data_IF_882283354033
#
_entry.id   IF_882283354033
#
_cell.length_a   1.000
_cell.length_b   1.000
_cell.length_c   1.000
_cell.angle_alpha   90.00
_cell.angle_beta   90.00
_cell.angle_gamma   90.00
#
_symmetry.space_group_name_H-M   'P 1'
#
loop_
_entity.id
_entity.type
_entity.pdbx_description
1 polymer ?
2 non-polymer ?
3 water ?
#
# COMPACT_ATOMS: atom_id res chain seq x y z
N UNK A 1 27.45 -2.62 6.66
CA UNK A 1 26.05 -2.16 6.94
C UNK A 1 26.06 -0.72 7.46
N UNK A 2 27.12 0.02 7.16
CA UNK A 2 27.20 1.40 7.63
C UNK A 2 25.95 2.21 7.30
N UNK A 3 25.98 2.97 6.21
CA UNK A 3 24.80 3.75 5.89
C UNK A 3 23.87 2.95 4.98
N UNK A 4 22.54 3.08 5.18
CA UNK A 4 21.66 2.33 4.28
C UNK A 4 21.94 2.87 2.88
N UNK A 5 21.74 2.05 1.85
CA UNK A 5 21.96 2.48 0.46
C UNK A 5 20.60 2.49 -0.29
N UNK A 6 20.24 3.66 -0.82
CA UNK A 6 18.96 3.86 -1.52
C UNK A 6 19.09 3.75 -3.05
N UNK A 7 18.46 2.71 -3.61
CA UNK A 7 18.48 2.44 -5.04
C UNK A 7 17.22 2.97 -5.71
N UNK A 8 17.40 4.00 -6.53
CA UNK A 8 16.31 4.63 -7.24
C UNK A 8 16.85 5.62 -8.31
N UNK A 9 15.94 6.13 -9.13
CA UNK A 9 16.31 7.13 -10.13
C UNK A 9 16.63 8.40 -9.33
N UNK A 10 17.23 9.39 -9.98
CA UNK A 10 17.55 10.62 -9.27
C UNK A 10 16.31 11.50 -9.42
N UNK A 11 15.34 11.27 -8.54
CA UNK A 11 14.06 11.97 -8.55
C UNK A 11 13.24 11.55 -7.32
N UNK A 12 12.17 12.29 -7.04
CA UNK A 12 11.32 11.98 -5.89
C UNK A 12 10.69 10.58 -6.03
N UNK A 13 9.71 10.48 -6.93
CA UNK A 13 9.03 9.21 -7.13
C UNK A 13 8.56 8.59 -5.82
N UNK A 14 8.74 7.29 -5.73
CA UNK A 14 8.35 6.50 -4.58
C UNK A 14 9.44 6.42 -3.52
N UNK A 15 10.64 6.91 -3.83
CA UNK A 15 11.74 6.85 -2.86
C UNK A 15 11.79 8.06 -1.92
N UNK A 16 11.19 9.18 -2.33
CA UNK A 16 11.23 10.39 -1.49
C UNK A 16 10.67 10.22 -0.07
N UNK A 17 9.53 9.53 0.09
CA UNK A 17 8.96 9.34 1.42
C UNK A 17 9.96 8.64 2.33
N UNK A 18 10.73 7.73 1.74
CA UNK A 18 11.76 7.02 2.50
C UNK A 18 12.94 7.95 2.86
N UNK A 19 13.39 8.80 1.92
CA UNK A 19 14.47 9.76 2.22
C UNK A 19 14.00 10.64 3.39
N UNK A 20 12.74 11.09 3.33
CA UNK A 20 12.16 11.92 4.38
C UNK A 20 12.17 11.24 5.73
N UNK A 21 11.80 9.96 5.77
CA UNK A 21 11.77 9.22 7.02
C UNK A 21 13.17 9.10 7.61
N UNK A 22 14.17 8.72 6.79
CA UNK A 22 15.57 8.58 7.26
C UNK A 22 16.14 9.90 7.75
N UNK A 23 15.87 10.97 7.01
CA UNK A 23 16.36 12.29 7.37
C UNK A 23 15.75 12.70 8.72
N UNK A 24 14.43 12.51 8.85
CA UNK A 24 13.75 12.86 10.08
C UNK A 24 14.32 12.13 11.29
N UNK A 25 14.68 10.85 11.10
CA UNK A 25 15.27 10.02 12.12
C UNK A 25 16.74 10.37 12.35
N UNK A 26 17.29 11.24 11.51
CA UNK A 26 18.69 11.61 11.65
C UNK A 26 19.62 10.51 11.18
N UNK A 27 19.15 9.68 10.27
CA UNK A 27 19.97 8.60 9.76
C UNK A 27 20.62 8.93 8.43
N UNK A 28 21.95 8.99 8.41
CA UNK A 28 22.72 9.29 7.21
C UNK A 28 22.58 8.17 6.20
N UNK A 29 22.41 8.50 4.93
CA UNK A 29 22.26 7.42 3.96
C UNK A 29 22.96 7.77 2.69
N UNK A 30 23.26 6.74 1.90
CA UNK A 30 23.90 6.93 0.61
C UNK A 30 22.85 6.63 -0.45
N UNK A 31 23.12 7.05 -1.67
CA UNK A 31 22.23 6.80 -2.77
C UNK A 31 23.05 6.35 -3.96
N UNK A 32 22.54 5.35 -4.68
CA UNK A 32 23.13 4.88 -5.88
C UNK A 32 22.06 5.07 -6.91
N UNK A 33 22.20 6.10 -7.73
CA UNK A 33 21.19 6.46 -8.70
C UNK A 33 21.16 5.60 -9.97
N UNK A 34 19.96 5.30 -10.42
CA UNK A 34 19.75 4.60 -11.62
C UNK A 34 19.68 5.67 -12.65
N UNK A 35 20.74 5.84 -13.42
CA UNK A 35 20.79 6.90 -14.42
C UNK A 35 20.50 6.39 -15.83
N UNK A 36 20.74 5.10 -16.05
CA UNK A 36 20.55 4.46 -17.35
C UNK A 36 19.80 3.13 -17.26
N UNK A 37 19.05 2.79 -18.31
CA UNK A 37 18.30 1.51 -18.31
C UNK A 37 19.28 0.37 -18.00
N UNK A 38 20.52 0.57 -18.44
CA UNK A 38 21.55 -0.41 -18.20
C UNK A 38 21.79 -0.52 -16.69
N UNK A 39 21.69 0.59 -15.95
CA UNK A 39 21.86 0.55 -14.50
C UNK A 39 20.67 -0.28 -13.94
N UNK A 40 19.46 -0.01 -14.43
CA UNK A 40 18.28 -0.74 -13.92
C UNK A 40 18.37 -2.24 -14.26
N UNK A 41 18.84 -2.55 -15.46
CA UNK A 41 19.02 -3.92 -15.89
C UNK A 41 19.99 -4.68 -15.01
N UNK A 42 21.13 -4.08 -14.74
CA UNK A 42 22.13 -4.76 -13.92
C UNK A 42 21.53 -5.17 -12.56
N UNK A 43 20.81 -4.23 -11.93
CA UNK A 43 20.17 -4.53 -10.64
C UNK A 43 19.27 -5.75 -10.73
N UNK A 44 18.45 -5.80 -11.76
CA UNK A 44 17.52 -6.94 -11.92
C UNK A 44 18.27 -8.24 -12.15
N UNK A 45 19.14 -8.25 -13.15
CA UNK A 45 19.90 -9.42 -13.51
C UNK A 45 20.77 -9.94 -12.36
N UNK A 46 21.30 -9.02 -11.57
CA UNK A 46 22.12 -9.42 -10.44
C UNK A 46 21.31 -9.98 -9.28
N UNK A 47 20.00 -10.11 -9.45
CA UNK A 47 19.18 -10.67 -8.39
C UNK A 47 19.00 -9.80 -7.15
N UNK A 48 19.16 -8.49 -7.31
CA UNK A 48 19.02 -7.57 -6.18
C UNK A 48 17.60 -7.05 -5.95
N UNK A 49 16.70 -7.20 -6.93
CA UNK A 49 15.32 -6.71 -6.80
C UNK A 49 14.30 -7.85 -6.77
N UNK A 50 13.71 -8.14 -5.62
CA UNK A 50 12.78 -9.26 -5.57
C UNK A 50 11.72 -9.31 -6.68
N UNK A 51 11.13 -8.16 -7.02
CA UNK A 51 10.13 -8.08 -8.08
C UNK A 51 10.63 -7.25 -9.29
N UNK A 52 11.95 -7.15 -9.42
CA UNK A 52 12.57 -6.36 -10.48
C UNK A 52 12.11 -4.94 -10.48
N UNK A 53 11.95 -4.39 -9.29
CA UNK A 53 11.50 -3.02 -9.11
C UNK A 53 12.23 -2.28 -7.95
N UNK A 54 12.21 -0.95 -8.03
CA UNK A 54 12.76 -0.09 -6.98
C UNK A 54 11.58 0.78 -6.63
N UNK A 55 11.61 1.42 -5.47
CA UNK A 55 12.62 1.44 -4.41
C UNK A 55 13.22 0.12 -3.89
N UNK A 56 14.52 0.16 -3.64
CA UNK A 56 15.16 -0.98 -3.01
C UNK A 56 16.19 -0.33 -2.09
N UNK A 57 16.25 -0.83 -0.86
CA UNK A 57 17.18 -0.28 0.09
C UNK A 57 17.99 -1.37 0.74
N UNK A 58 19.31 -1.18 0.73
CA UNK A 58 20.24 -2.09 1.38
C UNK A 58 20.36 -1.59 2.80
N UNK A 59 19.86 -2.38 3.74
CA UNK A 59 19.91 -2.02 5.14
C UNK A 59 19.93 -3.30 5.96
N UNK A 60 20.81 -3.30 6.96
CA UNK A 60 20.96 -4.44 7.87
C UNK A 60 21.08 -5.78 7.14
N UNK A 61 21.85 -5.80 6.06
CA UNK A 61 22.07 -7.04 5.32
C UNK A 61 20.95 -7.46 4.38
N UNK A 62 19.91 -6.65 4.28
CA UNK A 62 18.79 -6.99 3.39
C UNK A 62 18.84 -6.14 2.13
N UNK A 63 18.18 -6.63 1.09
CA UNK A 63 17.94 -6.05 -0.19
C UNK A 63 16.49 -5.89 -0.18
N UNK A 64 16.04 -4.91 0.54
CA UNK A 64 14.63 -4.74 0.74
C UNK A 64 13.92 -3.87 -0.28
N UNK A 65 12.98 -4.50 -0.97
CA UNK A 65 12.17 -3.84 -1.98
C UNK A 65 10.75 -3.56 -1.42
N UNK A 66 9.94 -2.83 -2.21
CA UNK A 66 8.57 -2.43 -1.84
C UNK A 66 8.55 -1.26 -0.83
N UNK A 67 8.14 -0.10 -1.30
CA UNK A 67 8.08 1.11 -0.49
C UNK A 67 7.60 0.95 0.91
N UNK A 68 6.40 0.37 1.04
CA UNK A 68 5.75 0.15 2.33
C UNK A 68 6.57 -0.73 3.24
N UNK A 69 7.20 -1.76 2.69
CA UNK A 69 8.03 -2.61 3.52
C UNK A 69 9.26 -1.86 4.03
N UNK A 70 9.82 -1.00 3.19
CA UNK A 70 11.03 -0.24 3.56
C UNK A 70 10.66 0.70 4.72
N UNK A 71 9.59 1.49 4.53
CA UNK A 71 9.05 2.43 5.51
C UNK A 71 8.69 1.81 6.86
N UNK A 72 8.02 0.66 6.82
CA UNK A 72 7.61 0.01 8.04
C UNK A 72 8.84 -0.44 8.82
N UNK A 73 9.83 -0.96 8.10
CA UNK A 73 11.06 -1.41 8.74
C UNK A 73 11.82 -0.24 9.38
N UNK A 74 12.01 0.82 8.61
CA UNK A 74 12.73 2.00 9.13
C UNK A 74 11.94 2.60 10.28
N UNK A 75 10.62 2.68 10.15
CA UNK A 75 9.81 3.27 11.23
C UNK A 75 9.97 2.48 12.51
N UNK A 76 9.98 1.14 12.42
CA UNK A 76 10.14 0.34 13.63
C UNK A 76 11.55 0.46 14.23
N UNK A 77 12.55 0.33 13.36
CA UNK A 77 13.94 0.38 13.78
C UNK A 77 14.23 1.64 14.56
N UNK A 78 13.75 2.79 14.08
CA UNK A 78 14.02 4.05 14.76
C UNK A 78 12.89 4.61 15.62
N UNK A 79 12.09 3.72 16.21
CA UNK A 79 11.02 4.11 17.10
C UNK A 79 10.12 5.28 16.64
N UNK A 80 9.76 5.24 15.37
CA UNK A 80 8.89 6.25 14.79
C UNK A 80 7.58 5.58 14.36
N UNK A 81 7.30 4.42 14.96
CA UNK A 81 6.08 3.65 14.65
C UNK A 81 5.11 3.48 15.81
N UNK A 82 5.01 4.49 16.68
CA UNK A 82 4.10 4.41 17.80
C UNK A 82 4.55 3.40 18.87
N UNK A 83 3.75 3.25 19.92
CA UNK A 83 4.13 2.36 21.01
C UNK A 83 3.39 1.03 21.07
N UNK A 84 2.31 0.90 20.29
CA UNK A 84 1.58 -0.36 20.31
C UNK A 84 0.66 -0.52 19.11
N UNK A 85 -0.03 -1.65 19.12
CA UNK A 85 -0.99 -2.11 18.11
C UNK A 85 -2.04 -1.06 17.74
N UNK A 86 -2.65 -0.44 18.75
CA UNK A 86 -3.67 0.55 18.48
C UNK A 86 -3.09 1.82 17.88
N UNK A 87 -1.96 2.30 18.41
CA UNK A 87 -1.35 3.49 17.82
C UNK A 87 -0.90 3.19 16.38
N UNK A 88 -0.36 2.00 16.12
CA UNK A 88 0.07 1.69 14.76
C UNK A 88 -1.12 1.65 13.79
N UNK A 89 -2.28 1.30 14.31
CA UNK A 89 -3.50 1.25 13.48
C UNK A 89 -3.85 2.66 12.99
N UNK A 90 -3.78 3.64 13.91
CA UNK A 90 -4.07 5.01 13.55
C UNK A 90 -2.97 5.50 12.64
N UNK A 91 -1.72 5.20 12.99
CA UNK A 91 -0.61 5.60 12.16
C UNK A 91 -0.76 5.05 10.74
N UNK A 92 -1.07 3.75 10.61
CA UNK A 92 -1.20 3.17 9.26
C UNK A 92 -2.40 3.75 8.50
N UNK A 93 -3.53 3.92 9.19
CA UNK A 93 -4.67 4.47 8.50
C UNK A 93 -4.34 5.87 7.99
N UNK A 94 -3.75 6.70 8.83
CA UNK A 94 -3.43 8.07 8.40
C UNK A 94 -2.44 8.06 7.25
N UNK A 95 -1.40 7.25 7.39
CA UNK A 95 -0.36 7.17 6.38
C UNK A 95 -0.87 6.67 5.02
N UNK A 96 -1.82 5.71 5.03
CA UNK A 96 -2.36 5.19 3.79
C UNK A 96 -3.15 6.31 3.14
N UNK A 97 -3.88 7.10 3.91
CA UNK A 97 -4.61 8.21 3.31
C UNK A 97 -3.65 9.21 2.66
N UNK A 98 -2.53 9.50 3.33
CA UNK A 98 -1.51 10.41 2.80
C UNK A 98 -0.87 9.84 1.54
N UNK A 99 -0.62 8.52 1.50
CA UNK A 99 -0.03 7.91 0.32
C UNK A 99 -1.03 8.02 -0.82
N UNK A 100 -2.30 7.85 -0.51
CA UNK A 100 -3.32 7.99 -1.55
C UNK A 100 -3.33 9.43 -2.08
N UNK A 101 -3.32 10.39 -1.17
CA UNK A 101 -3.33 11.80 -1.56
C UNK A 101 -2.09 12.06 -2.43
N UNK A 102 -0.93 11.56 -2.00
CA UNK A 102 0.28 11.73 -2.78
C UNK A 102 0.18 11.13 -4.19
N UNK A 103 -0.40 9.95 -4.32
CA UNK A 103 -0.50 9.36 -5.65
C UNK A 103 -1.49 10.11 -6.53
N UNK A 104 -2.62 10.50 -5.95
CA UNK A 104 -3.66 11.22 -6.69
C UNK A 104 -3.07 12.47 -7.37
N UNK A 105 -2.28 13.22 -6.62
CA UNK A 105 -1.68 14.43 -7.12
C UNK A 105 -0.55 14.13 -8.09
N UNK A 106 0.34 13.23 -7.69
CA UNK A 106 1.50 12.90 -8.51
C UNK A 106 1.26 12.24 -9.83
N UNK A 107 0.17 11.48 -9.93
CA UNK A 107 -0.13 10.80 -11.18
C UNK A 107 -0.74 11.71 -12.23
N UNK A 108 -1.08 12.93 -11.86
CA UNK A 108 -1.66 13.86 -12.81
C UNK A 108 -0.71 14.08 -14.00
N UNK A 109 0.60 14.13 -13.73
CA UNK A 109 1.55 14.35 -14.83
C UNK A 109 1.51 13.25 -15.87
N UNK A 110 0.99 12.06 -15.54
CA UNK A 110 0.97 10.97 -16.50
C UNK A 110 -0.37 10.79 -17.20
N UNK A 112 -3.53 11.23 -19.67
CA UNK A 112 -3.56 11.55 -21.10
C UNK A 112 -4.00 13.02 -21.12
N UNK A 113 -3.44 13.84 -22.02
CA UNK A 113 -3.81 15.24 -22.09
C UNK A 113 -5.30 15.49 -22.11
N UNK A 114 -6.06 14.65 -22.79
CA UNK A 114 -7.49 14.88 -22.87
C UNK A 114 -8.24 14.60 -21.55
N UNK A 115 -7.62 13.89 -20.62
CA UNK A 115 -8.24 13.58 -19.33
C UNK A 115 -7.68 14.46 -18.22
N UNK A 116 -6.56 15.11 -18.48
CA UNK A 116 -5.88 15.87 -17.46
C UNK A 116 -6.65 16.93 -16.69
N UNK A 117 -7.40 17.79 -17.37
CA UNK A 117 -8.14 18.81 -16.62
C UNK A 117 -9.14 18.22 -15.64
N UNK A 118 -9.93 17.26 -16.10
CA UNK A 118 -10.93 16.64 -15.24
C UNK A 118 -10.23 15.98 -14.05
N UNK A 119 -9.15 15.21 -14.30
CA UNK A 119 -8.44 14.53 -13.21
C UNK A 119 -7.92 15.53 -12.20
N UNK A 120 -7.44 16.65 -12.70
CA UNK A 120 -6.90 17.70 -11.84
C UNK A 120 -8.00 18.32 -10.98
N UNK A 121 -9.17 18.56 -11.57
CA UNK A 121 -10.30 19.13 -10.82
C UNK A 121 -10.71 18.17 -9.68
N UNK A 122 -10.81 16.90 -9.99
CA UNK A 122 -11.16 15.87 -9.01
C UNK A 122 -10.12 15.83 -7.88
N UNK A 123 -8.84 15.89 -8.24
CA UNK A 123 -7.77 15.86 -7.24
C UNK A 123 -7.85 17.08 -6.33
N UNK A 124 -8.13 18.26 -6.88
CA UNK A 124 -8.22 19.43 -6.04
C UNK A 124 -9.43 19.28 -5.12
N UNK A 125 -10.52 18.72 -5.63
CA UNK A 125 -11.74 18.55 -4.82
C UNK A 125 -11.50 17.60 -3.64
N UNK A 126 -10.88 16.46 -3.94
CA UNK A 126 -10.57 15.44 -2.92
C UNK A 126 -9.61 16.00 -1.89
N UNK A 127 -8.62 16.76 -2.34
CA UNK A 127 -7.65 17.35 -1.44
C UNK A 127 -8.33 18.30 -0.46
N UNK A 128 -9.16 19.22 -0.98
CA UNK A 128 -9.78 20.18 -0.08
C UNK A 128 -11.05 19.76 0.61
N UNK A 129 -11.76 18.79 0.06
CA UNK A 129 -13.00 18.35 0.67
C UNK A 129 -12.94 17.00 1.40
N UNK A 130 -11.96 16.18 1.07
CA UNK A 130 -11.81 14.86 1.69
C UNK A 130 -10.55 14.75 2.58
N UNK A 131 -9.37 14.92 2.01
CA UNK A 131 -8.15 14.75 2.81
C UNK A 131 -7.73 15.83 3.82
N UNK A 132 -7.70 17.09 3.40
CA UNK A 132 -7.26 18.13 4.32
C UNK A 132 -8.19 18.23 5.50
N UNK A 133 -9.51 18.18 5.27
CA UNK A 133 -10.45 18.27 6.39
C UNK A 133 -10.24 17.08 7.32
N UNK A 134 -9.99 15.90 6.77
CA UNK A 134 -9.79 14.71 7.61
C UNK A 134 -8.61 14.88 8.61
N UNK A 135 -7.51 15.46 8.14
CA UNK A 135 -6.36 15.65 9.01
C UNK A 135 -6.52 16.83 9.97
N UNK A 136 -7.17 17.90 9.52
CA UNK A 136 -7.44 19.08 10.35
C UNK A 136 -8.30 18.55 11.51
N UNK A 137 -9.26 17.67 11.21
CA UNK A 137 -10.13 17.08 12.21
C UNK A 137 -9.35 16.28 13.26
N UNK A 138 -8.40 15.46 12.82
CA UNK A 138 -7.58 14.71 13.78
C UNK A 138 -6.93 15.71 14.79
N UNK A 139 -6.19 16.69 14.28
CA UNK A 139 -5.53 17.69 15.15
C UNK A 139 -6.50 18.40 16.09
N UNK A 140 -7.68 18.74 15.59
CA UNK A 140 -8.68 19.42 16.41
C UNK A 140 -9.22 18.49 17.50
N UNK A 141 -9.46 17.25 17.13
CA UNK A 141 -10.01 16.28 18.07
C UNK A 141 -9.21 16.17 19.37
N UNK A 142 -7.89 16.31 19.30
CA UNK A 142 -7.09 16.16 20.53
C UNK A 142 -6.19 17.34 20.92
N UNK A 143 -6.16 18.37 20.09
CA UNK A 143 -5.35 19.54 20.35
C UNK A 143 -3.87 19.29 20.56
N UNK A 144 -3.38 18.11 20.23
CA UNK A 144 -1.97 17.86 20.45
C UNK A 144 -1.08 18.30 19.29
N UNK A 145 0.22 18.45 19.55
CA UNK A 145 1.16 18.89 18.53
C UNK A 145 1.41 17.87 17.42
N UNK A 146 1.24 16.59 17.75
CA UNK A 146 1.49 15.53 16.80
C UNK A 146 0.20 14.78 16.45
N UNK A 147 0.21 14.11 15.32
CA UNK A 147 -0.97 13.39 14.89
C UNK A 147 -1.44 12.25 15.79
N UNK A 148 -0.48 11.47 16.29
CA UNK A 148 -0.78 10.30 17.08
C UNK A 148 0.10 10.12 18.29
N UNK A 149 -0.49 9.74 19.42
CA UNK A 149 0.30 9.44 20.59
C UNK A 149 1.03 10.59 21.24
N UNK A 150 0.62 11.81 20.93
CA UNK A 150 1.20 12.98 21.53
C UNK A 150 2.73 13.01 21.47
N UNK A 151 3.32 12.43 20.42
CA UNK A 151 4.78 12.45 20.24
C UNK A 151 5.03 12.26 18.75
N UNK A 152 6.23 12.60 18.31
CA UNK A 152 6.52 12.47 16.87
C UNK A 152 6.52 11.04 16.37
N UNK A 153 5.84 10.76 15.26
CA UNK A 153 5.86 9.41 14.69
C UNK A 153 6.10 9.61 13.17
N UNK A 154 6.26 8.51 12.44
CA UNK A 154 6.46 8.59 10.99
C UNK A 154 5.37 9.38 10.28
N UNK A 155 4.13 9.31 10.74
CA UNK A 155 3.04 9.99 10.01
C UNK A 155 3.11 11.53 10.10
N UNK A 156 3.72 12.05 11.16
CA UNK A 156 3.90 13.50 11.22
C UNK A 156 4.81 13.88 10.07
N UNK A 157 5.82 13.08 9.82
CA UNK A 157 6.73 13.36 8.70
C UNK A 157 6.02 13.16 7.37
N UNK A 158 5.24 12.09 7.26
CA UNK A 158 4.50 11.86 6.00
C UNK A 158 3.56 13.02 5.72
N UNK A 159 2.89 13.52 6.76
CA UNK A 159 1.95 14.62 6.54
C UNK A 159 2.67 15.91 6.12
N UNK A 160 3.78 16.24 6.78
CA UNK A 160 4.51 17.45 6.37
C UNK A 160 4.90 17.36 4.89
N UNK A 161 5.48 16.22 4.50
CA UNK A 161 5.93 16.02 3.13
C UNK A 161 4.79 16.19 2.14
N UNK A 162 3.64 15.52 2.35
CA UNK A 162 2.58 15.70 1.38
C UNK A 162 2.03 17.13 1.36
N UNK A 163 2.05 17.84 2.49
CA UNK A 163 1.55 19.23 2.49
C UNK A 163 2.43 20.10 1.59
N UNK A 164 3.72 19.77 1.52
CA UNK A 164 4.60 20.50 0.63
C UNK A 164 4.10 20.28 -0.78
N UNK A 165 3.79 19.05 -1.16
CA UNK A 165 3.32 18.85 -2.53
C UNK A 165 1.95 19.49 -2.74
N UNK A 166 1.13 19.53 -1.69
CA UNK A 166 -0.16 20.19 -1.86
C UNK A 166 0.07 21.69 -2.18
N UNK A 167 1.01 22.32 -1.47
CA UNK A 167 1.40 23.73 -1.67
C UNK A 167 1.95 23.92 -3.09
N UNK A 168 2.69 22.95 -3.62
CA UNK A 168 3.22 23.08 -4.98
C UNK A 168 2.09 22.92 -5.98
N UNK A 169 1.13 22.07 -5.65
CA UNK A 169 -0.01 21.79 -6.53
C UNK A 169 -0.91 23.02 -6.64
N UNK A 170 -1.31 23.55 -5.50
CA UNK A 170 -2.17 24.74 -5.43
C UNK A 170 -2.10 25.28 -4.03
N UNK A 171 -1.37 26.36 -3.87
CA UNK A 171 -1.19 26.99 -2.56
C UNK A 171 -2.48 27.43 -1.86
N UNK A 172 -3.53 27.68 -2.61
CA UNK A 172 -4.75 28.12 -1.95
C UNK A 172 -5.49 27.02 -1.20
N UNK A 173 -5.10 25.78 -1.44
CA UNK A 173 -5.77 24.67 -0.80
C UNK A 173 -5.57 24.65 0.70
N UNK A 174 -4.42 25.08 1.17
CA UNK A 174 -4.13 25.06 2.61
C UNK A 174 -4.72 26.17 3.46
N UNK A 175 -5.13 27.26 2.82
CA UNK A 175 -5.64 28.42 3.53
C UNK A 175 -6.69 28.19 4.61
N UNK A 176 -7.75 27.45 4.29
CA UNK A 176 -8.85 27.13 5.21
C UNK A 176 -8.50 26.24 6.38
N UNK A 177 -7.26 25.80 6.48
CA UNK A 177 -6.91 24.85 7.53
C UNK A 177 -5.84 25.37 8.47
N UNK A 178 -6.24 26.15 9.47
CA UNK A 178 -5.31 26.73 10.45
C UNK A 178 -4.47 25.74 11.25
N UNK A 179 -5.08 24.65 11.71
CA UNK A 179 -4.31 23.71 12.54
C UNK A 179 -3.19 23.05 11.73
N UNK A 180 -3.51 22.72 10.47
CA UNK A 180 -2.52 22.10 9.59
C UNK A 180 -1.38 23.09 9.26
N UNK A 181 -1.69 24.38 9.19
CA UNK A 181 -0.65 25.36 8.92
C UNK A 181 0.29 25.41 10.11
N UNK A 182 -0.30 25.45 11.30
CA UNK A 182 0.46 25.47 12.56
C UNK A 182 1.34 24.22 12.65
N UNK A 183 0.74 23.08 12.31
CA UNK A 183 1.44 21.80 12.30
C UNK A 183 2.61 21.83 11.31
N UNK A 184 2.36 22.31 10.09
CA UNK A 184 3.43 22.37 9.10
C UNK A 184 4.63 23.17 9.62
N UNK A 185 4.35 24.29 10.28
CA UNK A 185 5.41 25.13 10.83
C UNK A 185 6.14 24.41 11.93
N UNK A 186 5.39 23.74 12.81
CA UNK A 186 6.03 23.01 13.89
C UNK A 186 6.93 21.91 13.38
N UNK A 187 6.42 21.07 12.48
CA UNK A 187 7.27 20.00 12.02
C UNK A 187 8.46 20.51 11.23
N UNK A 188 8.26 21.59 10.48
CA UNK A 188 9.35 22.14 9.70
C UNK A 188 10.47 22.72 10.56
N UNK A 189 10.17 23.03 11.81
CA UNK A 189 11.18 23.59 12.71
C UNK A 189 11.98 22.53 13.48
N UNK A 190 11.68 21.24 13.26
CA UNK A 190 12.48 20.22 13.95
C UNK A 190 13.87 20.25 13.29
N UNK A 191 14.97 20.15 14.09
CA UNK A 191 16.34 20.16 13.57
C UNK A 191 16.61 19.32 12.33
N UNK A 192 16.26 18.04 12.38
CA UNK A 192 16.52 17.14 11.25
C UNK A 192 15.69 17.53 10.04
N UNK A 193 14.45 17.96 10.29
CA UNK A 193 13.58 18.35 9.20
C UNK A 193 14.05 19.66 8.55
N UNK A 194 14.35 20.64 9.39
CA UNK A 194 14.82 21.93 8.89
C UNK A 194 16.04 21.69 8.04
N UNK A 195 16.93 20.83 8.53
CA UNK A 195 18.15 20.54 7.80
C UNK A 195 17.88 19.92 6.43
N UNK A 196 16.90 19.02 6.34
CA UNK A 196 16.53 18.36 5.09
C UNK A 196 15.85 19.36 4.13
N UNK A 197 15.18 20.34 4.70
CA UNK A 197 14.51 21.35 3.88
C UNK A 197 15.51 22.36 3.29
N UNK A 198 16.61 22.62 3.99
CA UNK A 198 17.58 23.59 3.49
C UNK A 198 18.23 23.13 2.20
N UNK A 199 18.71 24.09 1.38
CA UNK A 199 19.39 23.79 0.11
C UNK A 199 20.59 22.89 0.40
N UNK A 200 20.94 22.03 -0.55
CA UNK A 200 22.07 21.15 -0.40
C UNK A 200 21.81 19.78 0.21
N UNK A 201 20.59 19.51 0.69
CA UNK A 201 20.32 18.19 1.26
C UNK A 201 20.01 17.19 0.13
N UNK A 202 19.64 15.97 0.50
CA UNK A 202 19.30 14.94 -0.48
C UNK A 202 17.83 15.01 -0.89
N UNK A 203 17.14 16.01 -0.37
CA UNK A 203 15.73 16.23 -0.72
C UNK A 203 15.72 16.47 -2.23
N UNK A 204 14.68 15.93 -2.89
CA UNK A 204 14.59 16.04 -4.33
C UNK A 204 13.54 17.03 -4.80
N UNK A 205 13.78 17.67 -5.96
CA UNK A 205 12.85 18.64 -6.53
C UNK A 205 11.80 17.94 -7.41
N UNK A 206 10.75 18.67 -7.84
CA UNK A 206 9.74 18.04 -8.71
C UNK A 206 10.44 17.92 -10.05
N UNK A 207 9.91 17.09 -10.94
CA UNK A 207 10.49 16.97 -12.27
C UNK A 207 9.54 17.72 -13.19
N UNK A 208 10.06 18.40 -14.19
CA UNK A 208 9.17 19.12 -15.11
C UNK A 208 8.78 18.22 -16.31
N UNK A 209 7.82 18.69 -17.10
CA UNK A 209 7.30 17.94 -18.26
C UNK A 209 8.39 17.35 -19.15
N UNK A 210 9.35 18.18 -19.53
CA UNK A 210 10.41 17.71 -20.43
C UNK A 210 11.20 16.59 -19.78
N UNK A 211 11.56 16.76 -18.52
CA UNK A 211 12.33 15.74 -17.82
C UNK A 211 11.56 14.43 -17.83
N UNK A 212 10.36 14.47 -17.27
CA UNK A 212 9.50 13.29 -17.21
C UNK A 212 9.44 12.53 -18.55
N UNK A 213 9.13 13.25 -19.62
CA UNK A 213 9.05 12.67 -20.96
C UNK A 213 10.38 12.03 -21.36
N UNK A 214 11.49 12.72 -21.09
CA UNK A 214 12.80 12.23 -21.46
C UNK A 214 13.26 10.99 -20.69
N UNK A 215 13.02 11.03 -19.39
CA UNK A 215 13.42 9.92 -18.51
C UNK A 215 12.57 8.68 -18.76
N UNK A 216 11.25 8.89 -18.77
CA UNK A 216 10.34 7.80 -19.00
C UNK A 216 10.61 7.11 -20.35
N UNK A 217 11.14 7.87 -21.31
CA UNK A 217 11.42 7.35 -22.65
C UNK A 217 12.62 6.41 -22.74
N UNK A 218 13.76 6.89 -22.28
CA UNK A 218 14.99 6.10 -22.32
C UNK A 218 14.86 4.74 -21.63
N UNK A 219 14.02 4.65 -20.61
CA UNK A 219 13.85 3.41 -19.86
C UNK A 219 12.82 2.45 -20.44
N UNK A 220 11.75 3.01 -21.00
CA UNK A 220 10.71 2.20 -21.60
C UNK A 220 10.27 1.02 -20.71
N UNK A 221 9.20 1.21 -19.95
CA UNK A 221 8.66 0.15 -19.08
C UNK A 221 7.15 0.32 -19.01
N UNK A 222 6.41 -0.77 -19.20
CA UNK A 222 4.95 -0.72 -19.15
C UNK A 222 4.46 -1.09 -17.75
N UNK B 1 -17.40 -4.12 20.00
CA UNK B 1 -18.34 -5.28 19.90
C UNK B 1 -17.58 -6.57 20.18
N UNK B 2 -18.08 -7.69 19.65
CA UNK B 2 -17.43 -8.98 19.83
C UNK B 2 -16.87 -9.34 18.48
N UNK B 3 -17.74 -9.70 17.57
CA UNK B 3 -17.28 -10.03 16.24
C UNK B 3 -16.95 -8.74 15.50
N UNK B 4 -15.83 -8.75 14.74
CA UNK B 4 -15.45 -7.57 13.97
C UNK B 4 -16.60 -7.40 12.94
N UNK B 5 -16.85 -6.16 12.51
CA UNK B 5 -17.89 -5.85 11.51
C UNK B 5 -17.22 -5.26 10.25
N UNK B 6 -17.41 -5.93 9.11
CA UNK B 6 -16.81 -5.52 7.85
C UNK B 6 -17.80 -4.78 6.99
N UNK B 7 -17.49 -3.52 6.75
CA UNK B 7 -18.31 -2.65 5.92
C UNK B 7 -17.74 -2.62 4.49
N UNK B 8 -18.50 -3.18 3.55
CA UNK B 8 -18.08 -3.19 2.15
C UNK B 8 -19.24 -3.55 1.22
N UNK B 9 -18.99 -3.48 -0.09
CA UNK B 9 -19.99 -3.89 -1.08
C UNK B 9 -20.01 -5.43 -0.96
N UNK B 10 -21.06 -6.06 -1.47
CA UNK B 10 -21.14 -7.52 -1.42
C UNK B 10 -20.31 -7.96 -2.64
N UNK B 11 -18.99 -8.00 -2.45
CA UNK B 11 -18.07 -8.33 -3.52
C UNK B 11 -16.68 -8.51 -2.92
N UNK B 12 -15.76 -9.04 -3.72
CA UNK B 12 -14.37 -9.25 -3.31
C UNK B 12 -13.68 -7.91 -3.07
N UNK B 13 -13.37 -7.21 -4.16
CA UNK B 13 -12.70 -5.93 -4.07
C UNK B 13 -11.52 -5.95 -3.09
N UNK B 14 -11.37 -4.83 -2.38
CA UNK B 14 -10.32 -4.62 -1.40
C UNK B 14 -10.59 -5.27 -0.07
N UNK B 15 -11.83 -5.67 0.18
CA UNK B 15 -12.15 -6.30 1.45
C UNK B 15 -11.87 -7.81 1.50
N UNK B 16 -11.73 -8.46 0.35
CA UNK B 16 -11.53 -9.91 0.36
C UNK B 16 -10.25 -10.38 1.10
N UNK B 17 -9.13 -9.67 0.98
CA UNK B 17 -7.92 -10.11 1.69
C UNK B 17 -8.13 -10.12 3.20
N UNK B 18 -9.02 -9.27 3.67
CA UNK B 18 -9.33 -9.16 5.10
C UNK B 18 -10.24 -10.29 5.57
N UNK B 19 -11.22 -10.63 4.77
CA UNK B 19 -12.09 -11.76 5.10
C UNK B 19 -11.18 -13.00 5.22
N UNK B 20 -10.25 -13.15 4.29
CA UNK B 20 -9.31 -14.28 4.28
C UNK B 20 -8.43 -14.32 5.52
N UNK B 21 -7.88 -13.18 5.90
CA UNK B 21 -7.01 -13.14 7.06
C UNK B 21 -7.80 -13.51 8.32
N UNK B 22 -9.00 -12.98 8.45
CA UNK B 22 -9.82 -13.30 9.61
C UNK B 22 -10.26 -14.75 9.56
N UNK B 23 -10.67 -15.22 8.39
CA UNK B 23 -11.11 -16.63 8.31
C UNK B 23 -9.97 -17.54 8.72
N UNK B 24 -8.78 -17.23 8.22
CA UNK B 24 -7.62 -18.06 8.52
C UNK B 24 -7.30 -18.10 10.00
N UNK B 25 -7.47 -16.97 10.67
CA UNK B 25 -7.20 -16.86 12.11
C UNK B 25 -8.30 -17.54 12.94
N UNK B 26 -9.38 -17.95 12.25
CA UNK B 26 -10.47 -18.62 12.93
C UNK B 26 -11.30 -17.65 13.74
N UNK B 27 -11.29 -16.38 13.33
CA UNK B 27 -12.02 -15.33 14.03
C UNK B 27 -13.29 -15.13 13.26
N UNK B 28 -14.44 -15.32 13.92
CA UNK B 28 -15.76 -15.13 13.28
C UNK B 28 -16.09 -13.63 13.12
N UNK B 29 -16.64 -13.28 11.97
CA UNK B 29 -16.99 -11.90 11.70
C UNK B 29 -18.34 -11.74 11.03
N UNK B 30 -18.85 -10.50 11.08
CA UNK B 30 -20.12 -10.19 10.45
C UNK B 30 -19.85 -9.20 9.34
N UNK B 31 -20.79 -9.11 8.41
CA UNK B 31 -20.67 -8.18 7.31
C UNK B 31 -21.93 -7.33 7.20
N UNK B 32 -21.74 -6.04 6.93
CA UNK B 32 -22.85 -5.11 6.69
C UNK B 32 -22.59 -4.64 5.28
N UNK B 33 -23.35 -5.19 4.34
CA UNK B 33 -23.23 -4.90 2.92
C UNK B 33 -23.76 -3.55 2.48
N UNK B 34 -22.99 -2.87 1.64
CA UNK B 34 -23.39 -1.68 1.03
C UNK B 34 -24.14 -2.05 -0.20
N UNK B 35 -25.46 -2.03 -0.17
CA UNK B 35 -26.20 -2.52 -1.34
C UNK B 35 -26.70 -1.43 -2.28
N UNK B 36 -26.61 -0.17 -1.85
CA UNK B 36 -27.03 0.93 -2.71
C UNK B 36 -26.27 2.21 -2.37
N UNK B 37 -26.32 3.21 -3.27
CA UNK B 37 -25.65 4.51 -3.08
C UNK B 37 -26.09 5.11 -1.76
N UNK B 38 -27.37 4.90 -1.43
CA UNK B 38 -27.90 5.45 -0.20
C UNK B 38 -27.18 4.85 1.01
N UNK B 39 -26.96 3.55 0.99
CA UNK B 39 -26.25 2.90 2.09
C UNK B 39 -24.88 3.57 2.27
N UNK B 40 -24.17 3.76 1.16
CA UNK B 40 -22.85 4.37 1.22
C UNK B 40 -22.91 5.81 1.75
N UNK B 41 -23.88 6.59 1.27
CA UNK B 41 -24.06 7.98 1.74
C UNK B 41 -24.33 8.00 3.23
N UNK B 42 -25.14 7.07 3.70
CA UNK B 42 -25.47 7.03 5.12
C UNK B 42 -24.25 6.78 6.00
N UNK B 43 -23.41 5.86 5.55
CA UNK B 43 -22.20 5.49 6.25
C UNK B 43 -21.32 6.73 6.37
N UNK B 44 -21.19 7.47 5.27
CA UNK B 44 -20.39 8.68 5.28
C UNK B 44 -20.94 9.75 6.22
N UNK B 45 -22.20 10.14 6.03
CA UNK B 45 -22.87 11.17 6.83
C UNK B 45 -22.92 10.88 8.32
N UNK B 46 -22.97 9.60 8.69
CA UNK B 46 -23.01 9.24 10.11
C UNK B 46 -21.63 9.23 10.78
N UNK B 47 -20.59 9.63 10.05
CA UNK B 47 -19.26 9.69 10.61
C UNK B 47 -18.54 8.36 10.80
N UNK B 48 -18.71 7.44 9.87
CA UNK B 48 -18.08 6.13 10.02
C UNK B 48 -16.72 5.97 9.34
N UNK B 49 -16.51 6.73 8.26
CA UNK B 49 -15.31 6.61 7.41
C UNK B 49 -14.31 7.76 7.39
N UNK B 50 -13.13 7.53 7.94
CA UNK B 50 -12.16 8.60 7.99
C UNK B 50 -11.97 9.38 6.67
N UNK B 51 -11.82 8.66 5.56
CA UNK B 51 -11.63 9.29 4.27
C UNK B 51 -12.83 9.00 3.37
N UNK B 52 -14.00 8.81 3.98
CA UNK B 52 -15.24 8.50 3.25
C UNK B 52 -15.10 7.35 2.30
N UNK B 53 -14.29 6.35 2.69
CA UNK B 53 -14.10 5.17 1.88
C UNK B 53 -14.23 3.87 2.68
N UNK B 54 -14.45 2.79 1.96
CA UNK B 54 -14.42 1.47 2.51
C UNK B 54 -13.30 0.81 1.78
N UNK B 55 -12.74 -0.30 2.26
CA UNK B 55 -13.11 -1.02 3.48
C UNK B 55 -13.00 -0.24 4.77
N UNK B 56 -13.88 -0.63 5.69
CA UNK B 56 -13.84 -0.11 7.04
C UNK B 56 -14.26 -1.28 7.95
N UNK B 57 -13.44 -1.55 8.95
CA UNK B 57 -13.76 -2.61 9.90
C UNK B 57 -13.93 -2.06 11.32
N UNK B 58 -15.01 -2.49 11.99
CA UNK B 58 -15.27 -2.11 13.38
C UNK B 58 -14.65 -3.23 14.21
N UNK B 59 -13.65 -2.87 15.00
CA UNK B 59 -12.96 -3.82 15.82
C UNK B 59 -12.27 -3.15 16.98
N UNK B 60 -12.43 -3.74 18.16
CA UNK B 60 -11.80 -3.22 19.37
C UNK B 60 -12.01 -1.72 19.58
N UNK B 61 -13.25 -1.26 19.39
CA UNK B 61 -13.60 0.12 19.59
C UNK B 61 -13.19 1.08 18.48
N UNK B 62 -12.56 0.56 17.43
CA UNK B 62 -12.17 1.45 16.35
C UNK B 62 -13.10 1.22 15.15
N UNK B 63 -13.17 2.26 14.32
CA UNK B 63 -13.81 2.24 13.07
C UNK B 63 -12.67 2.40 12.13
N UNK B 64 -11.95 1.30 11.91
CA UNK B 64 -10.71 1.30 11.14
C UNK B 64 -10.86 1.19 9.65
N UNK B 65 -10.35 2.19 8.94
CA UNK B 65 -10.37 2.26 7.48
C UNK B 65 -8.96 2.05 6.94
N UNK B 66 -8.87 1.88 5.62
CA UNK B 66 -7.64 1.63 4.85
C UNK B 66 -7.24 0.16 4.94
N UNK B 67 -7.37 -0.52 3.80
CA UNK B 67 -7.08 -1.94 3.71
C UNK B 67 -5.84 -2.38 4.46
N UNK B 68 -4.70 -1.75 4.14
CA UNK B 68 -3.43 -2.11 4.79
C UNK B 68 -3.44 -1.93 6.30
N UNK B 69 -4.11 -0.85 6.75
CA UNK B 69 -4.15 -0.54 8.19
C UNK B 69 -4.93 -1.66 8.91
N UNK B 70 -6.02 -2.06 8.29
CA UNK B 70 -6.86 -3.12 8.84
C UNK B 70 -6.06 -4.44 8.86
N UNK B 71 -5.48 -4.80 7.72
CA UNK B 71 -4.66 -6.01 7.67
C UNK B 71 -3.51 -6.01 8.73
N UNK B 72 -2.81 -4.88 8.86
CA UNK B 72 -1.70 -4.87 9.83
C UNK B 72 -2.19 -5.13 11.23
N UNK B 73 -3.31 -4.52 11.60
CA UNK B 73 -3.86 -4.69 12.95
C UNK B 73 -4.28 -6.13 13.23
N UNK B 74 -5.10 -6.69 12.35
CA UNK B 74 -5.57 -8.05 12.50
C UNK B 74 -4.37 -9.05 12.55
N UNK B 75 -3.38 -8.89 11.65
CA UNK B 75 -2.22 -9.75 11.63
C UNK B 75 -1.46 -9.72 12.97
N UNK B 76 -1.30 -8.52 13.52
CA UNK B 76 -0.61 -8.38 14.81
C UNK B 76 -1.43 -8.99 15.94
N UNK B 77 -2.73 -8.67 15.95
CA UNK B 77 -3.63 -9.16 16.98
C UNK B 77 -3.69 -10.68 17.05
N UNK B 78 -3.67 -11.35 15.91
CA UNK B 78 -3.78 -12.80 15.92
C UNK B 78 -2.50 -13.55 15.63
N UNK B 79 -1.37 -12.92 15.97
CA UNK B 79 -0.04 -13.53 15.82
C UNK B 79 0.28 -14.11 14.43
N UNK B 80 -0.12 -13.39 13.39
CA UNK B 80 0.14 -13.78 12.00
C UNK B 80 1.10 -12.78 11.38
N UNK B 81 1.83 -12.06 12.24
CA UNK B 81 2.76 -11.07 11.66
C UNK B 81 4.22 -11.38 11.98
N UNK B 82 4.55 -12.65 12.13
CA UNK B 82 5.94 -13.02 12.40
C UNK B 82 6.33 -12.68 13.83
N UNK B 83 7.62 -12.75 14.16
CA UNK B 83 8.07 -12.50 15.53
C UNK B 83 8.95 -11.27 15.78
N UNK B 84 9.43 -10.62 14.71
CA UNK B 84 10.26 -9.45 14.88
C UNK B 84 10.29 -8.60 13.60
N UNK B 85 10.93 -7.44 13.73
CA UNK B 85 10.99 -6.53 12.59
C UNK B 85 11.62 -7.13 11.35
N UNK B 86 12.58 -8.04 11.51
CA UNK B 86 13.17 -8.60 10.30
C UNK B 86 12.26 -9.59 9.58
N UNK B 87 11.47 -10.36 10.32
CA UNK B 87 10.53 -11.27 9.66
C UNK B 87 9.43 -10.41 9.04
N UNK B 88 9.03 -9.32 9.72
CA UNK B 88 8.00 -8.45 9.19
C UNK B 88 8.47 -7.72 7.92
N UNK B 89 9.77 -7.43 7.84
CA UNK B 89 10.31 -6.82 6.61
C UNK B 89 10.07 -7.81 5.45
N UNK B 90 10.37 -9.11 5.64
CA UNK B 90 10.11 -10.09 4.56
C UNK B 90 8.61 -10.23 4.29
N UNK B 91 7.81 -10.37 5.35
CA UNK B 91 6.36 -10.51 5.26
C UNK B 91 5.75 -9.33 4.48
N UNK B 92 6.20 -8.12 4.83
CA UNK B 92 5.71 -6.91 4.16
C UNK B 92 6.11 -6.84 2.67
N UNK B 93 7.37 -7.14 2.36
CA UNK B 93 7.83 -7.11 0.96
C UNK B 93 7.03 -8.12 0.13
N UNK B 94 6.90 -9.33 0.66
CA UNK B 94 6.14 -10.41 -0.01
C UNK B 94 4.69 -9.97 -0.22
N UNK B 95 4.06 -9.49 0.84
CA UNK B 95 2.67 -9.08 0.80
C UNK B 95 2.42 -8.00 -0.24
N UNK B 96 3.29 -6.99 -0.29
CA UNK B 96 3.16 -5.91 -1.26
C UNK B 96 3.29 -6.43 -2.68
N UNK B 97 4.20 -7.37 -2.96
CA UNK B 97 4.26 -7.90 -4.33
C UNK B 97 2.93 -8.62 -4.65
N UNK B 98 2.40 -9.36 -3.68
CA UNK B 98 1.15 -10.08 -3.88
C UNK B 98 0.00 -9.09 -4.13
N UNK B 99 -0.06 -8.01 -3.35
CA UNK B 99 -1.10 -7.01 -3.58
C UNK B 99 -0.93 -6.41 -4.98
N UNK B 100 0.29 -6.11 -5.39
CA UNK B 100 0.54 -5.57 -6.72
C UNK B 100 0.05 -6.54 -7.81
N UNK B 101 0.29 -7.82 -7.59
CA UNK B 101 -0.12 -8.84 -8.56
C UNK B 101 -1.64 -8.92 -8.63
N UNK B 102 -2.29 -8.84 -7.47
CA UNK B 102 -3.74 -8.89 -7.39
C UNK B 102 -4.35 -7.72 -8.16
N UNK B 103 -3.82 -6.53 -7.97
CA UNK B 103 -4.35 -5.37 -8.68
C UNK B 103 -4.14 -5.43 -10.16
N UNK B 104 -2.95 -5.87 -10.55
CA UNK B 104 -2.61 -5.99 -11.96
C UNK B 104 -3.62 -6.91 -12.71
N UNK B 105 -3.90 -8.08 -12.15
CA UNK B 105 -4.86 -8.99 -12.77
C UNK B 105 -6.29 -8.42 -12.60
N UNK B 106 -6.63 -7.97 -11.39
CA UNK B 106 -7.98 -7.43 -11.14
C UNK B 106 -8.43 -6.24 -11.98
N UNK B 107 -7.47 -5.41 -12.37
CA UNK B 107 -7.72 -4.21 -13.16
C UNK B 107 -8.22 -4.52 -14.58
N UNK B 108 -7.75 -5.61 -15.14
CA UNK B 108 -8.10 -6.01 -16.50
C UNK B 108 -9.59 -5.81 -16.90
N UNK B 109 -10.51 -6.22 -16.03
CA UNK B 109 -11.94 -6.06 -16.34
C UNK B 109 -12.42 -4.61 -16.49
N UNK B 110 -11.53 -3.64 -16.27
CA UNK B 110 -11.87 -2.23 -16.40
C UNK B 110 -11.12 -1.61 -17.59
N UNK B 112 -10.62 -0.59 -21.38
CA UNK B 112 -11.47 -0.48 -22.57
C UNK B 112 -10.93 -1.51 -23.55
N UNK B 113 -11.82 -2.22 -24.26
CA UNK B 113 -11.46 -3.26 -25.23
C UNK B 113 -10.23 -3.02 -26.10
N UNK B 114 -10.00 -1.77 -26.50
CA UNK B 114 -8.84 -1.48 -27.35
C UNK B 114 -7.54 -1.46 -26.54
N UNK B 115 -7.63 -1.70 -25.23
CA UNK B 115 -6.47 -1.71 -24.36
C UNK B 115 -6.38 -3.02 -23.58
N UNK B 116 -7.52 -3.69 -23.41
CA UNK B 116 -7.54 -4.92 -22.63
C UNK B 116 -6.60 -6.02 -23.14
N UNK B 117 -6.61 -6.30 -24.42
CA UNK B 117 -5.75 -7.35 -24.96
C UNK B 117 -4.28 -7.21 -24.60
N UNK B 118 -3.71 -6.03 -24.88
CA UNK B 118 -2.31 -5.77 -24.57
C UNK B 118 -2.07 -5.78 -23.06
N UNK B 119 -3.00 -5.20 -22.30
CA UNK B 119 -2.88 -5.19 -20.86
C UNK B 119 -2.95 -6.61 -20.32
N UNK B 120 -3.70 -7.47 -20.99
CA UNK B 120 -3.84 -8.85 -20.55
C UNK B 120 -2.55 -9.63 -20.79
N UNK B 121 -1.92 -9.35 -21.92
CA UNK B 121 -0.68 -10.02 -22.27
C UNK B 121 0.42 -9.58 -21.31
N UNK B 122 0.39 -8.30 -20.94
CA UNK B 122 1.40 -7.79 -20.04
C UNK B 122 1.22 -8.47 -18.68
N UNK B 123 -0.03 -8.54 -18.23
CA UNK B 123 -0.34 -9.15 -16.94
C UNK B 123 0.10 -10.62 -16.89
N UNK B 124 -0.09 -11.36 -17.98
CA UNK B 124 0.34 -12.76 -18.02
C UNK B 124 1.86 -12.89 -18.01
N UNK B 125 2.53 -12.05 -18.78
CA UNK B 125 3.99 -12.07 -18.83
C UNK B 125 4.54 -11.76 -17.41
N UNK B 126 4.00 -10.72 -16.77
CA UNK B 126 4.43 -10.36 -15.42
C UNK B 126 4.14 -11.49 -14.41
N UNK B 127 2.99 -12.15 -14.55
CA UNK B 127 2.64 -13.21 -13.63
C UNK B 127 3.60 -14.37 -13.70
N UNK B 128 3.83 -14.91 -14.88
CA UNK B 128 4.76 -16.02 -14.96
C UNK B 128 6.22 -15.70 -14.99
N UNK B 129 6.63 -14.49 -15.33
CA UNK B 129 8.04 -14.23 -15.38
C UNK B 129 8.61 -13.41 -14.24
N UNK B 130 7.74 -12.65 -13.58
CA UNK B 130 8.16 -11.81 -12.48
C UNK B 130 7.66 -12.30 -11.13
N UNK B 131 6.35 -12.32 -10.97
CA UNK B 131 5.74 -12.73 -9.71
C UNK B 131 5.87 -14.19 -9.27
N UNK B 132 5.35 -15.14 -10.05
CA UNK B 132 5.42 -16.54 -9.63
C UNK B 132 6.85 -17.02 -9.41
N UNK B 133 7.78 -16.66 -10.31
CA UNK B 133 9.15 -17.11 -10.09
C UNK B 133 9.72 -16.56 -8.77
N UNK B 134 9.29 -15.35 -8.38
CA UNK B 134 9.76 -14.76 -7.15
C UNK B 134 9.36 -15.60 -5.93
N UNK B 135 8.09 -16.03 -5.89
CA UNK B 135 7.64 -16.82 -4.75
C UNK B 135 8.12 -18.26 -4.80
N UNK B 136 8.22 -18.81 -6.00
CA UNK B 136 8.75 -20.16 -6.16
C UNK B 136 10.17 -20.10 -5.59
N UNK B 137 10.87 -18.99 -5.84
CA UNK B 137 12.24 -18.82 -5.38
C UNK B 137 12.36 -18.77 -3.86
N UNK B 138 11.44 -18.08 -3.19
CA UNK B 138 11.46 -18.00 -1.73
C UNK B 138 11.30 -19.40 -1.15
N UNK B 139 10.30 -20.13 -1.65
CA UNK B 139 10.05 -21.49 -1.17
C UNK B 139 11.29 -22.36 -1.36
N UNK B 140 11.97 -22.21 -2.51
CA UNK B 140 13.17 -23.01 -2.74
C UNK B 140 14.35 -22.61 -1.90
N UNK B 141 14.43 -21.33 -1.54
CA UNK B 141 15.55 -20.85 -0.74
C UNK B 141 15.64 -21.45 0.65
N UNK B 142 14.55 -21.98 1.20
CA UNK B 142 14.67 -22.56 2.54
C UNK B 142 14.04 -23.94 2.64
N UNK B 143 13.37 -24.36 1.57
CA UNK B 143 12.75 -25.67 1.53
C UNK B 143 11.71 -25.93 2.63
N UNK B 144 11.24 -24.87 3.27
CA UNK B 144 10.26 -25.00 4.37
C UNK B 144 8.81 -24.93 3.88
N UNK B 145 7.86 -25.38 4.70
CA UNK B 145 6.45 -25.38 4.30
C UNK B 145 5.76 -24.01 4.22
N UNK B 146 6.32 -23.01 4.89
CA UNK B 146 5.73 -21.68 4.92
C UNK B 146 6.69 -20.65 4.33
N UNK B 147 6.17 -19.50 3.90
CA UNK B 147 7.02 -18.48 3.32
C UNK B 147 8.05 -17.88 4.27
N UNK B 148 7.64 -17.58 5.50
CA UNK B 148 8.55 -16.92 6.45
C UNK B 148 8.54 -17.54 7.80
N UNK B 149 9.74 -17.62 8.42
CA UNK B 149 9.83 -18.13 9.77
C UNK B 149 9.35 -19.54 10.05
N UNK B 150 9.22 -20.35 9.02
CA UNK B 150 8.83 -21.75 9.14
C UNK B 150 7.56 -21.90 10.01
N UNK B 151 6.69 -20.92 9.91
CA UNK B 151 5.42 -20.87 10.66
C UNK B 151 4.40 -20.17 9.80
N UNK B 152 3.16 -20.51 9.99
CA UNK B 152 2.10 -19.84 9.25
C UNK B 152 2.09 -18.31 9.57
N UNK B 153 2.11 -17.46 8.53
CA UNK B 153 1.97 -16.02 8.75
C UNK B 153 0.91 -15.50 7.79
N UNK B 154 0.57 -14.22 7.92
CA UNK B 154 -0.42 -13.61 7.06
C UNK B 154 -0.09 -13.80 5.60
N UNK B 155 1.20 -13.77 5.24
CA UNK B 155 1.56 -13.85 3.84
C UNK B 155 1.31 -15.22 3.20
N UNK B 156 1.27 -16.30 3.99
CA UNK B 156 0.98 -17.60 3.41
C UNK B 156 -0.49 -17.53 2.96
N UNK B 157 -1.33 -16.86 3.74
CA UNK B 157 -2.74 -16.72 3.39
C UNK B 157 -2.88 -15.79 2.16
N UNK B 158 -2.15 -14.69 2.15
CA UNK B 158 -2.20 -13.78 1.01
C UNK B 158 -1.74 -14.48 -0.26
N UNK B 159 -0.72 -15.33 -0.14
CA UNK B 159 -0.21 -16.01 -1.34
C UNK B 159 -1.25 -17.04 -1.85
N UNK B 160 -1.86 -17.81 -0.95
CA UNK B 160 -2.92 -18.77 -1.33
C UNK B 160 -4.06 -18.03 -2.04
N UNK B 161 -4.52 -16.92 -1.46
CA UNK B 161 -5.60 -16.18 -2.09
C UNK B 161 -5.25 -15.74 -3.51
N UNK B 162 -4.10 -15.10 -3.70
CA UNK B 162 -3.75 -14.62 -5.05
C UNK B 162 -3.52 -15.81 -6.01
N UNK B 163 -3.08 -16.95 -5.50
CA UNK B 163 -2.90 -18.11 -6.38
C UNK B 163 -4.26 -18.55 -6.94
N UNK B 164 -5.32 -18.34 -6.18
CA UNK B 164 -6.66 -18.67 -6.62
C UNK B 164 -7.07 -17.75 -7.77
N UNK B 165 -6.73 -16.46 -7.66
CA UNK B 165 -7.06 -15.51 -8.68
C UNK B 165 -6.23 -15.75 -9.93
N UNK B 166 -5.01 -16.22 -9.76
CA UNK B 166 -4.17 -16.49 -10.92
C UNK B 166 -4.75 -17.72 -11.63
N UNK B 167 -5.24 -18.67 -10.84
CA UNK B 167 -5.81 -19.90 -11.38
C UNK B 167 -7.08 -19.55 -12.19
N UNK B 168 -7.86 -18.57 -11.72
CA UNK B 168 -9.07 -18.14 -12.43
C UNK B 168 -8.74 -17.39 -13.70
N UNK B 169 -7.65 -16.65 -13.64
CA UNK B 169 -7.20 -15.83 -14.76
C UNK B 169 -6.71 -16.75 -15.89
N UNK B 170 -5.79 -17.67 -15.58
CA UNK B 170 -5.24 -18.60 -16.57
C UNK B 170 -4.50 -19.69 -15.81
N UNK B 171 -5.14 -20.85 -15.72
CA UNK B 171 -4.61 -22.00 -15.00
C UNK B 171 -3.24 -22.48 -15.45
N UNK B 172 -2.95 -22.39 -16.74
CA UNK B 172 -1.65 -22.86 -17.21
C UNK B 172 -0.49 -22.04 -16.68
N UNK B 173 -0.78 -20.92 -16.03
CA UNK B 173 0.27 -20.07 -15.49
C UNK B 173 1.00 -20.73 -14.29
N UNK B 174 0.27 -21.53 -13.54
CA UNK B 174 0.78 -22.18 -12.36
C UNK B 174 1.57 -23.46 -12.65
N UNK B 175 1.24 -24.14 -13.75
CA UNK B 175 1.90 -25.41 -14.02
C UNK B 175 3.44 -25.49 -13.94
N UNK B 176 4.16 -24.45 -14.38
CA UNK B 176 5.63 -24.52 -14.31
C UNK B 176 6.22 -24.38 -12.91
N UNK B 177 5.37 -24.24 -11.88
CA UNK B 177 5.91 -24.04 -10.53
C UNK B 177 5.49 -25.12 -9.55
N UNK B 178 6.31 -26.19 -9.47
CA UNK B 178 5.95 -27.27 -8.56
C UNK B 178 5.90 -26.88 -7.07
N UNK B 179 6.81 -26.02 -6.60
CA UNK B 179 6.77 -25.65 -5.19
C UNK B 179 5.51 -24.86 -4.85
N UNK B 180 5.10 -23.96 -5.72
CA UNK B 180 3.89 -23.18 -5.51
C UNK B 180 2.64 -24.09 -5.53
N UNK B 181 2.69 -25.14 -6.34
CA UNK B 181 1.54 -26.04 -6.38
C UNK B 181 1.42 -26.78 -5.05
N UNK B 182 2.54 -27.26 -4.52
CA UNK B 182 2.57 -28.00 -3.24
C UNK B 182 2.15 -27.09 -2.08
N UNK B 183 2.63 -25.84 -2.12
CA UNK B 183 2.25 -24.84 -1.11
C UNK B 183 0.72 -24.66 -1.16
N UNK B 184 0.17 -24.46 -2.34
CA UNK B 184 -1.27 -24.27 -2.47
C UNK B 184 -2.10 -25.39 -1.79
N UNK B 185 -1.73 -26.64 -2.05
CA UNK B 185 -2.47 -27.76 -1.47
C UNK B 185 -2.32 -27.80 0.02
N UNK B 186 -1.12 -27.49 0.48
CA UNK B 186 -0.84 -27.50 1.88
C UNK B 186 -1.65 -26.47 2.64
N UNK B 187 -1.60 -25.20 2.22
CA UNK B 187 -2.33 -24.16 2.91
C UNK B 187 -3.83 -24.45 2.80
N UNK B 188 -4.26 -24.93 1.63
CA UNK B 188 -5.68 -25.24 1.44
C UNK B 188 -6.18 -26.30 2.40
N UNK B 189 -5.28 -27.11 2.91
CA UNK B 189 -5.67 -28.17 3.81
C UNK B 189 -5.84 -27.76 5.26
N UNK B 190 -5.36 -26.57 5.63
CA UNK B 190 -5.50 -26.11 7.01
C UNK B 190 -7.00 -26.06 7.37
N UNK B 191 -7.38 -26.50 8.58
CA UNK B 191 -8.79 -26.48 8.98
C UNK B 191 -9.55 -25.19 8.64
N UNK B 192 -9.08 -24.05 9.16
CA UNK B 192 -9.75 -22.78 8.91
C UNK B 192 -9.83 -22.37 7.45
N UNK B 193 -8.81 -22.70 6.68
CA UNK B 193 -8.78 -22.36 5.27
C UNK B 193 -9.78 -23.27 4.53
N UNK B 194 -9.75 -24.55 4.85
CA UNK B 194 -10.67 -25.50 4.21
C UNK B 194 -12.12 -25.01 4.47
N UNK B 195 -12.41 -24.59 5.70
CA UNK B 195 -13.73 -24.09 6.07
C UNK B 195 -14.10 -22.88 5.17
N UNK B 196 -13.16 -21.95 4.97
CA UNK B 196 -13.41 -20.78 4.16
C UNK B 196 -13.51 -21.09 2.66
N UNK B 197 -12.87 -22.16 2.23
CA UNK B 197 -12.91 -22.50 0.82
C UNK B 197 -14.18 -23.20 0.39
N UNK B 198 -14.80 -23.88 1.34
CA UNK B 198 -16.04 -24.58 1.06
C UNK B 198 -17.23 -23.70 0.89
N UNK B 199 -18.23 -24.19 0.15
CA UNK B 199 -19.46 -23.43 -0.10
C UNK B 199 -20.08 -22.90 1.18
N UNK B 200 -20.80 -21.80 1.04
CA UNK B 200 -21.46 -21.24 2.19
C UNK B 200 -20.65 -20.36 3.11
N UNK B 201 -19.34 -20.22 2.91
CA UNK B 201 -18.56 -19.32 3.79
C UNK B 201 -18.77 -17.87 3.30
N UNK B 202 -18.06 -16.92 3.91
CA UNK B 202 -18.16 -15.52 3.52
C UNK B 202 -17.19 -15.18 2.40
N UNK B 203 -16.54 -16.19 1.84
CA UNK B 203 -15.65 -15.95 0.72
C UNK B 203 -16.53 -15.42 -0.46
N UNK B 204 -15.97 -14.54 -1.27
CA UNK B 204 -16.71 -13.95 -2.38
C UNK B 204 -16.29 -14.44 -3.77
N UNK B 205 -17.22 -14.43 -4.73
CA UNK B 205 -16.92 -14.88 -6.09
C UNK B 205 -16.39 -13.75 -6.94
N UNK B 206 -15.88 -14.08 -8.13
CA UNK B 206 -15.37 -13.04 -9.00
C UNK B 206 -16.56 -12.32 -9.61
N UNK B 207 -16.29 -11.24 -10.30
CA UNK B 207 -17.36 -10.50 -10.98
C UNK B 207 -16.85 -10.21 -12.37
N UNK B 208 -17.62 -10.59 -13.38
CA UNK B 208 -17.24 -10.32 -14.77
C UNK B 208 -17.45 -8.82 -15.06
N UNK B 209 -16.97 -8.36 -16.22
CA UNK B 209 -17.09 -6.95 -16.61
C UNK B 209 -18.55 -6.51 -16.55
N UNK B 210 -19.45 -7.35 -17.07
CA UNK B 210 -20.87 -7.07 -17.11
C UNK B 210 -21.35 -6.69 -15.72
N UNK B 211 -21.02 -7.52 -14.74
CA UNK B 211 -21.38 -7.23 -13.36
C UNK B 211 -20.76 -5.92 -12.86
N UNK B 212 -19.50 -5.70 -13.22
CA UNK B 212 -18.77 -4.48 -12.85
C UNK B 212 -19.48 -3.24 -13.40
N UNK B 213 -19.64 -3.19 -14.71
CA UNK B 213 -20.31 -2.06 -15.34
C UNK B 213 -21.64 -1.78 -14.70
N UNK B 214 -22.40 -2.83 -14.43
CA UNK B 214 -23.71 -2.68 -13.84
C UNK B 214 -23.61 -1.99 -12.47
N UNK B 215 -22.96 -2.64 -11.51
CA UNK B 215 -22.81 -2.08 -10.17
C UNK B 215 -22.11 -0.73 -10.20
N UNK B 216 -20.90 -0.69 -10.75
CA UNK B 216 -20.19 0.57 -10.80
C UNK B 216 -20.93 1.63 -11.62
N UNK B 217 -22.21 1.41 -11.92
CA UNK B 217 -22.96 2.40 -12.67
C UNK B 217 -23.90 3.13 -11.71
N UNK B 218 -24.55 2.34 -10.86
CA UNK B 218 -25.50 2.85 -9.89
C UNK B 218 -24.90 3.84 -8.92
N UNK B 219 -23.64 3.64 -8.56
CA UNK B 219 -23.03 4.53 -7.59
C UNK B 219 -22.41 5.76 -8.20
N UNK B 220 -22.00 5.65 -9.46
CA UNK B 220 -21.36 6.75 -10.13
C UNK B 220 -20.27 7.37 -9.27
N UNK B 221 -19.38 6.52 -8.76
CA UNK B 221 -18.25 7.00 -7.96
C UNK B 221 -17.08 7.45 -8.87
N UNK B 222 -16.43 8.56 -8.53
CA UNK B 222 -15.30 8.99 -9.33
C UNK B 222 -14.02 8.47 -8.67
#
# INVERSE_FOLDING_TARGET
AGKPVLHYFNARGRMECIRWLLAAAGVEFEEKFIQSPEDLEKLKKDGNLMFDQVPMVEIDGMKLAQTRAILNYIATKYDLYGKDMKERALIDMYSEGILDLTEMIGQLVLXPPDQREAKTALAKDRTKNRYLPAFEKVLKSHGQDYLVGNRLTRVDIHLLEVLLYVEEFDASLLTPFPLLKAFKSRISSLPNVKKFLQPGSQRKPPMDAKQIQEARKAFKIQ
AGKPVLHYFNARGRMECIRWLLAAAGVEFEEKFIQSPEDLEKLKKDGNLMFDQVPMVEIDGMKLAQTRAILNYIATKYDLYGKDMKERALIDMYSEGILDLTEMIGQLVLXPPDQREAKTALAKDRTKNRYLPAFEKVLKSHGQDYLVGNRLTRVDIHLLEVLLYVEEFDASLLTPFPLLKAFKSRISSLPNVKKFLQPGSQRKPPMDAKQIQEARKAFKIQ
#
